data_IF_600012609756
#
_entry.id   IF_600012609756
#
_cell.length_a   1.000
_cell.length_b   1.000
_cell.length_c   1.000
_cell.angle_alpha   90.00
_cell.angle_beta   90.00
_cell.angle_gamma   90.00
#
_symmetry.space_group_name_H-M   'P 1'
#
loop_
_entity.id
_entity.type
_entity.pdbx_description
1 polymer ?
#
# COMPACT_ATOMS: atom_id res chain seq x y z
N UNK A 1 -20.53 24.84 -5.81
CA UNK A 1 -19.18 24.04 -5.14
C UNK A 1 -18.14 24.52 -5.00
N UNK A 2 -17.56 25.45 -4.14
CA UNK A 2 -15.91 25.09 -3.75
C UNK A 2 -15.53 24.59 -3.40
N UNK A 3 -14.57 23.54 -4.54
CA UNK A 3 -13.66 22.77 -3.56
C UNK A 3 -12.70 23.22 -2.80
N UNK A 4 -12.16 22.84 -1.96
CA UNK A 4 -11.77 23.42 -0.98
C UNK A 4 -9.92 22.96 -1.59
N UNK A 5 -9.85 21.62 -2.18
CA UNK A 5 -8.35 21.21 -2.79
C UNK A 5 -8.32 21.75 -4.55
N UNK A 6 -7.29 22.48 -4.49
CA UNK A 6 -6.97 23.32 -5.77
C UNK A 6 -5.93 22.34 -6.37
N UNK A 7 -6.45 21.45 -7.95
CA UNK A 7 -6.11 21.00 -8.61
C UNK A 7 -5.77 21.00 -9.88
N UNK A 8 -5.42 22.39 -10.00
CA UNK A 8 -4.99 23.16 -11.36
C UNK A 8 -3.57 22.54 -11.92
N UNK A 9 -3.08 22.52 -10.52
CA UNK A 9 -1.19 22.10 -10.63
C UNK A 9 -1.28 20.64 -11.11
N UNK A 10 -1.82 19.52 -10.96
CA UNK A 10 -1.95 18.11 -11.53
C UNK A 10 -2.49 17.88 -12.56
N UNK A 11 -3.18 19.23 -13.60
CA UNK A 11 -3.77 18.76 -15.09
C UNK A 11 -2.52 18.48 -15.88
N UNK A 12 -1.18 18.68 -15.84
CA UNK A 12 -0.11 18.43 -16.46
C UNK A 12 0.43 17.01 -16.12
N UNK A 13 0.06 16.12 -15.34
CA UNK A 13 0.43 15.08 -14.99
C UNK A 13 -0.78 14.23 -16.01
N UNK A 14 0.30 13.15 -17.42
CA UNK A 14 -0.76 12.10 -17.40
C UNK A 14 -1.09 11.28 -16.71
N UNK A 15 -2.38 10.83 -17.11
CA UNK A 15 -2.94 9.36 -16.42
C UNK A 15 -2.04 7.97 -16.46
N UNK A 16 -1.49 8.19 -17.31
CA UNK A 16 0.01 6.87 -17.29
C UNK A 16 0.79 7.42 -15.90
N UNK A 17 1.30 8.62 -16.23
CA UNK A 17 2.12 8.62 -15.34
C UNK A 17 1.64 8.87 -13.81
N UNK A 18 0.35 9.74 -13.84
CA UNK A 18 -0.28 9.21 -12.41
C UNK A 18 -0.54 7.56 -12.11
N UNK A 19 -0.81 6.73 -12.69
CA UNK A 19 -0.89 5.49 -12.47
C UNK A 19 0.46 4.95 -12.26
N UNK A 20 1.84 5.07 -12.99
CA UNK A 20 3.11 4.82 -12.51
C UNK A 20 3.54 5.43 -11.30
N UNK A 21 3.29 6.77 -10.88
CA UNK A 21 3.09 7.26 -9.22
C UNK A 21 2.69 6.44 -8.47
N UNK A 22 1.49 5.96 -8.72
CA UNK A 22 0.43 4.63 -7.74
C UNK A 22 1.19 3.42 -7.16
N UNK A 23 1.36 2.87 -8.48
CA UNK A 23 2.01 1.79 -8.64
C UNK A 23 3.95 1.83 -7.48
N UNK A 24 4.55 2.69 -7.88
CA UNK A 24 5.89 3.05 -7.28
C UNK A 24 5.71 3.29 -5.57
N UNK A 25 3.99 4.03 -5.17
CA UNK A 25 4.19 4.02 -3.76
C UNK A 25 3.80 2.67 -3.26
N UNK A 26 3.22 2.04 -4.05
CA UNK A 26 2.32 0.99 -3.86
C UNK A 26 3.71 -0.12 -3.62
N UNK A 27 4.25 0.03 -4.18
CA UNK A 27 5.54 -1.40 -4.04
C UNK A 27 6.55 -0.67 -2.89
N UNK A 28 6.65 0.41 -2.86
CA UNK A 28 7.26 1.33 -1.65
C UNK A 28 6.93 1.09 -0.16
N UNK A 29 5.26 0.96 0.04
CA UNK A 29 4.90 0.81 0.86
C UNK A 29 4.82 -0.99 1.44
N UNK A 30 4.86 -1.92 0.54
CA UNK A 30 5.50 -3.47 0.39
C UNK A 30 6.83 -3.55 0.69
N UNK A 31 7.44 -2.59 0.32
CA UNK A 31 8.91 -2.73 0.96
C UNK A 31 9.04 -2.30 2.26
N UNK A 32 8.51 -1.05 2.81
CA UNK A 32 8.32 -1.07 4.18
C UNK A 32 8.11 -1.75 5.21
N UNK A 33 6.49 -2.62 4.74
CA UNK A 33 5.92 -3.48 5.20
C UNK A 33 6.67 -4.86 5.28
N UNK A 34 7.66 -5.15 4.38
CA UNK A 34 8.73 -5.98 4.79
C UNK A 34 10.33 -5.89 5.72
N UNK A 35 10.25 -4.57 6.00
CA UNK A 35 11.20 -3.99 6.84
C UNK A 35 10.93 -3.83 8.21
N UNK A 36 9.95 -3.88 8.45
CA UNK A 36 9.11 -4.05 10.18
C UNK A 36 9.79 -5.19 10.87
N UNK A 37 10.45 -5.24 12.26
CA UNK A 37 11.14 -6.36 12.76
C UNK A 37 9.85 -6.82 13.36
N UNK A 38 10.38 -8.46 12.97
CA UNK A 38 9.44 -9.46 13.26
C UNK A 38 9.03 -9.01 15.01
N UNK A 39 9.63 -8.90 16.21
CA UNK A 39 9.63 -8.51 17.27
C UNK A 39 8.37 -7.65 17.68
N UNK A 40 8.32 -6.68 16.46
CA UNK A 40 6.91 -5.65 16.75
C UNK A 40 6.10 -6.41 16.14
N UNK A 41 6.08 -7.37 14.96
CA UNK A 41 4.57 -7.77 14.76
C UNK A 41 4.33 -8.35 15.77
N UNK A 42 4.52 -9.31 16.82
CA UNK A 42 4.44 -10.20 17.74
C UNK A 42 4.37 -9.62 19.09
N UNK A 43 4.46 -8.34 19.39
CA UNK A 43 4.54 -7.63 20.35
C UNK A 43 3.09 -7.94 21.43
N UNK A 44 3.19 -8.57 22.31
CA UNK A 44 1.82 -8.37 23.13
C UNK A 44 1.14 -9.55 23.01
N UNK A 45 1.57 -10.36 21.81
CA UNK A 45 0.67 -11.95 22.03
C UNK A 45 1.15 -13.28 22.55
N UNK A 46 0.72 -13.57 23.33
CA UNK A 46 1.21 -14.75 24.48
C UNK A 46 1.49 -16.08 23.88
N UNK A 47 0.52 -16.31 21.72
CA UNK A 47 1.03 -17.43 21.52
C UNK A 47 0.86 -17.00 20.42
N UNK A 48 2.10 -16.53 19.18
CA UNK A 48 2.00 -16.31 17.93
C UNK A 48 1.52 -17.50 17.41
N UNK A 49 0.92 -16.94 16.92
CA UNK A 49 0.43 -18.09 15.02
C UNK A 49 0.86 -17.16 14.10
N UNK A 50 0.82 -17.78 12.63
CA UNK A 50 0.91 -17.71 11.68
C UNK A 50 -0.12 -16.66 11.48
N UNK A 51 -1.01 -16.62 11.08
CA UNK A 51 -2.04 -15.35 10.76
C UNK A 51 -1.95 -14.33 11.58
N UNK A 52 -1.03 -14.12 12.49
CA UNK A 52 -0.94 -12.88 13.68
C UNK A 52 -0.17 -12.20 12.68
N UNK A 53 0.69 -12.98 11.94
CA UNK A 53 2.29 -11.84 11.18
C UNK A 53 0.91 -11.04 10.20
N UNK A 54 1.70 -9.65 10.42
CA UNK A 54 1.01 -8.54 9.65
C UNK A 54 1.67 -8.54 8.18
N UNK A 55 2.93 -9.22 8.30
CA UNK A 55 3.42 -8.81 6.76
C UNK A 55 2.63 -9.81 5.81
N UNK A 56 2.11 -10.90 6.12
CA UNK A 56 0.97 -11.36 5.60
C UNK A 56 -0.29 -11.12 4.93
N UNK A 57 -0.45 -10.11 5.85
CA UNK A 57 -2.24 -9.39 5.49
C UNK A 57 -1.33 -8.57 4.83
N UNK A 58 -0.61 -7.65 5.05
CA UNK A 58 -0.08 -6.47 4.43
C UNK A 58 0.17 -7.08 3.07
N UNK A 59 1.03 -7.92 2.71
CA UNK A 59 1.29 -8.96 1.44
C UNK A 59 0.01 -9.35 0.86
N UNK A 60 -1.01 -9.83 1.38
CA UNK A 60 -1.99 -10.35 0.23
C UNK A 60 -3.00 -8.96 -0.03
N UNK A 61 -3.34 -7.92 0.94
CA UNK A 61 -3.96 -6.79 0.68
C UNK A 61 -3.00 -5.89 -0.46
N UNK A 62 -1.74 -6.39 -0.44
CA UNK A 62 -1.42 -5.33 -1.63
C UNK A 62 -1.55 -6.51 -2.80
N UNK A 63 -1.33 -7.35 -2.68
CA UNK A 63 -1.63 -8.47 -4.00
C UNK A 63 -3.23 -8.19 -4.13
N UNK A 64 -3.89 -8.09 -3.64
CA UNK A 64 -5.50 -7.99 -4.00
C UNK A 64 -5.75 -6.37 -5.16
N UNK A 65 -5.14 -5.00 -4.12
CA UNK A 65 -5.22 -3.87 -4.72
C UNK A 65 -4.16 -3.80 -5.95
N UNK A 66 -3.54 -4.68 -6.35
CA UNK A 66 -2.97 -4.90 -7.42
C UNK A 66 -3.33 -5.54 -8.42
N UNK A 67 -4.36 -6.70 -7.95
CA UNK A 67 -4.84 -7.86 -8.83
C UNK A 67 -5.81 -6.85 -9.56
N UNK A 68 -7.06 -6.09 -8.75
CA UNK A 68 -8.02 -4.69 -9.05
C UNK A 68 -7.42 -4.25 -10.40
N UNK A 69 -6.17 -3.25 -9.95
CA UNK A 69 -5.12 -2.11 -11.06
C UNK A 69 -4.73 -3.02 -12.47
N UNK A 70 -4.93 -4.77 -12.38
CA UNK A 70 -4.97 -5.31 -13.71
C UNK A 70 -5.75 -5.82 -14.60
N UNK A 71 -6.68 -5.61 -13.63
CA UNK A 71 -8.38 -6.46 -14.18
C UNK A 71 -9.46 -4.80 -14.47
N UNK A 72 -9.16 -4.20 -13.73
CA UNK A 72 -10.06 -2.84 -13.93
C UNK A 72 -9.08 -1.42 -14.56
#
# INVERSE_FOLDING_TARGET
MKTILNFEWLKWISDDAAKNIFLVLFVLIGILVWLLPKDYIYEGIENPRWWHNLKLWAAGVLAMIFATYLIF
#
